data_IF_431325709931
#
_entry.id   IF_431325709931
#
_cell.length_a   1.000
_cell.length_b   1.000
_cell.length_c   1.000
_cell.angle_alpha   90.00
_cell.angle_beta   90.00
_cell.angle_gamma   90.00
#
_symmetry.space_group_name_H-M   'P 1'
#
loop_
_entity.id
_entity.type
_entity.pdbx_description
1 polymer ?
#
# COMPACT_ATOMS: atom_id res chain seq x y z
N UNK A 1 38.96 33.86 47.91
CA UNK A 1 37.43 33.83 47.37
C UNK A 1 37.45 33.43 46.09
N UNK A 2 37.58 32.31 45.53
CA UNK A 2 36.62 31.07 46.05
C UNK A 2 35.90 30.93 44.82
N UNK A 3 36.64 30.53 43.53
CA UNK A 3 35.97 30.17 41.88
C UNK A 3 35.98 28.59 41.86
N UNK A 4 36.31 27.85 42.58
CA UNK A 4 37.32 26.19 42.47
C UNK A 4 35.90 25.18 42.46
N UNK A 5 34.76 25.99 42.50
CA UNK A 5 33.75 24.45 42.84
C UNK A 5 32.50 24.97 42.08
N UNK A 6 32.13 26.56 41.41
CA UNK A 6 30.92 26.45 40.45
C UNK A 6 31.28 25.93 38.98
N UNK A 7 32.85 25.91 38.56
CA UNK A 7 33.31 25.59 37.29
C UNK A 7 33.29 24.00 36.32
N UNK A 8 33.24 23.20 37.86
CA UNK A 8 33.14 21.55 37.61
C UNK A 8 31.29 21.45 37.54
N UNK A 9 30.76 22.79 38.41
CA UNK A 9 29.44 21.99 38.80
C UNK A 9 28.96 22.39 37.38
N UNK A 10 29.06 23.44 36.59
CA UNK A 10 28.69 24.24 35.07
C UNK A 10 29.16 23.12 34.15
N UNK A 11 30.48 22.69 34.27
CA UNK A 11 31.07 21.89 33.39
C UNK A 11 30.65 20.53 33.18
N UNK A 12 30.06 20.05 34.14
CA UNK A 12 29.48 18.64 34.40
C UNK A 12 27.98 18.82 34.16
N UNK A 13 27.15 20.04 34.00
CA UNK A 13 25.50 20.14 33.57
C UNK A 13 25.94 20.38 31.66
N UNK A 14 26.54 20.76 31.16
CA UNK A 14 27.19 21.18 29.85
C UNK A 14 27.49 19.57 29.37
N UNK A 15 28.21 19.01 30.06
CA UNK A 15 28.46 17.76 29.56
C UNK A 15 27.16 16.50 29.39
N UNK A 16 26.53 17.02 30.21
CA UNK A 16 25.10 16.13 30.22
C UNK A 16 24.22 16.35 29.33
N UNK A 17 23.83 17.96 28.91
CA UNK A 17 23.35 18.28 27.23
C UNK A 17 23.96 17.85 26.26
N UNK A 18 25.39 17.71 26.18
CA UNK A 18 25.92 17.08 25.26
C UNK A 18 25.74 15.47 24.85
N UNK A 19 25.74 15.07 25.98
CA UNK A 19 25.27 13.81 25.85
C UNK A 19 23.94 13.04 25.60
N UNK A 20 22.91 13.84 25.38
CA UNK A 20 21.58 13.40 24.59
C UNK A 20 21.50 13.89 23.59
N UNK A 21 22.41 14.37 22.54
CA UNK A 21 21.95 14.98 21.47
C UNK A 21 22.52 14.02 20.01
N UNK A 22 23.40 13.28 20.29
CA UNK A 22 24.52 12.55 19.55
C UNK A 22 23.53 11.31 19.00
N UNK A 23 22.94 10.34 19.33
CA UNK A 23 22.94 9.01 19.82
C UNK A 23 22.16 8.16 18.40
N UNK A 24 21.23 9.42 17.74
CA UNK A 24 19.84 8.50 17.38
C UNK A 24 19.89 8.77 15.31
N UNK A 25 20.93 9.35 14.80
CA UNK A 25 20.82 9.70 13.31
C UNK A 25 22.29 8.48 12.52
N UNK A 26 22.06 7.46 13.13
CA UNK A 26 23.24 6.70 12.53
C UNK A 26 22.19 5.31 11.67
N UNK A 27 21.11 5.29 12.14
CA UNK A 27 19.57 3.95 11.56
C UNK A 27 18.85 4.81 10.66
N UNK A 28 19.02 6.10 10.37
CA UNK A 28 18.12 6.52 8.60
C UNK A 28 18.56 6.18 7.61
N UNK A 29 19.90 5.69 7.57
CA UNK A 29 20.94 5.73 6.30
C UNK A 29 20.71 4.12 5.90
N UNK A 30 19.91 3.22 5.96
CA UNK A 30 19.76 1.75 5.73
C UNK A 30 18.11 1.60 5.68
N UNK A 31 17.19 2.24 5.06
CA UNK A 31 16.15 2.07 4.04
C UNK A 31 16.41 1.73 2.88
N UNK A 32 16.33 0.38 2.60
CA UNK A 32 16.86 -0.23 1.28
C UNK A 32 15.58 0.89 0.41
N UNK A 33 16.63 1.40 -0.76
CA UNK A 33 15.38 1.95 -1.91
C UNK A 33 14.75 0.84 -2.54
N UNK A 34 14.12 0.34 -1.92
CA UNK A 34 12.88 -1.01 -2.73
C UNK A 34 11.85 0.05 -2.53
N UNK A 35 11.91 0.18 -4.57
CA UNK A 35 10.76 1.01 -5.05
C UNK A 35 9.06 0.78 -4.25
N UNK A 36 9.25 2.26 -3.75
CA UNK A 36 7.89 1.91 -2.27
C UNK A 36 6.92 2.01 -3.24
N UNK A 37 5.77 0.64 -3.46
CA UNK A 37 4.77 0.21 -4.06
C UNK A 37 3.43 0.65 -3.05
N UNK A 38 2.52 2.02 -3.94
CA UNK A 38 1.72 2.46 -3.80
C UNK A 38 0.77 1.89 -2.77
N UNK A 39 0.56 0.75 -3.35
CA UNK A 39 -0.62 -0.19 -2.35
C UNK A 39 -0.10 -1.52 -1.94
N UNK A 40 0.83 -1.36 -0.55
CA UNK A 40 1.33 -3.10 -0.35
C UNK A 40 0.10 -3.57 -0.01
N UNK A 41 -1.36 -3.94 0.43
CA UNK A 41 -2.17 -4.52 0.67
C UNK A 41 -3.57 -4.56 -0.62
N UNK A 42 -3.81 -5.90 -0.76
CA UNK A 42 -4.94 -6.42 -1.43
C UNK A 42 -6.09 -6.36 -1.16
N UNK A 43 -6.77 -6.28 -1.61
CA UNK A 43 -8.72 -6.53 -1.10
C UNK A 43 -9.19 -8.13 -1.02
N UNK A 44 -9.08 -8.42 0.19
CA UNK A 44 -9.68 -9.89 0.07
C UNK A 44 -10.94 -10.04 0.48
N UNK A 45 -11.61 -8.74 1.11
CA UNK A 45 -12.93 -8.78 1.29
C UNK A 45 -13.94 -8.84 -0.25
N UNK A 46 -14.55 -9.60 -0.24
CA UNK A 46 -15.49 -10.26 -1.22
C UNK A 46 -17.32 -9.77 -0.63
N UNK A 47 -17.80 -8.77 -1.60
CA UNK A 47 -18.63 -7.97 -1.59
C UNK A 47 -19.99 -9.01 -2.56
N UNK A 48 -19.48 -10.19 -3.38
CA UNK A 48 -20.16 -10.95 -3.62
C UNK A 48 -19.44 -12.88 -3.56
N UNK A 49 -20.63 -13.69 -3.76
CA UNK A 49 -20.08 -15.10 -3.33
C UNK A 49 -19.89 -15.15 -4.92
N UNK A 50 -18.64 -15.88 -4.90
CA UNK A 50 -17.60 -16.17 -6.64
C UNK A 50 -17.93 -17.79 -6.84
N UNK A 51 -17.80 -18.17 -7.36
CA UNK A 51 -17.51 -19.92 -8.08
C UNK A 51 -16.13 -20.44 -6.89
N UNK A 52 -16.23 -21.88 -6.84
CA UNK A 52 -14.78 -22.51 -6.17
C UNK A 52 -14.03 -22.04 -7.01
N UNK A 53 -13.92 -22.13 -8.28
CA UNK A 53 -13.13 -22.23 -9.48
C UNK A 53 -12.62 -20.52 -9.62
N UNK A 54 -13.39 -20.08 -9.38
CA UNK A 54 -12.85 -17.99 -9.10
C UNK A 54 -12.13 -17.72 -7.73
N UNK A 55 -12.81 -18.65 -6.65
CA UNK A 55 -11.88 -18.21 -5.75
C UNK A 55 -10.58 -18.44 -5.41
N UNK A 56 -10.37 -19.74 -5.84
CA UNK A 56 -8.90 -20.47 -6.73
C UNK A 56 -8.08 -19.48 -7.18
N UNK A 57 -9.05 -18.67 -8.50
CA UNK A 57 -7.79 -17.81 -9.15
C UNK A 57 -7.65 -16.23 -8.60
N UNK A 58 -8.49 -15.72 -7.43
CA UNK A 58 -8.71 -14.75 -6.19
C UNK A 58 -7.31 -15.34 -5.53
N UNK A 59 -7.21 -16.48 -4.70
CA UNK A 59 -6.39 -16.39 -3.94
C UNK A 59 -5.17 -16.57 -4.44
N UNK A 60 -4.28 -17.37 -5.89
CA UNK A 60 -3.81 -17.04 -6.77
C UNK A 60 -3.35 -16.04 -6.70
N UNK A 61 -4.05 -14.76 -6.95
CA UNK A 61 -3.65 -13.31 -7.36
C UNK A 61 -3.39 -13.07 -6.05
N UNK A 62 -3.96 -12.50 -5.03
CA UNK A 62 -3.47 -12.35 -3.79
C UNK A 62 -2.05 -12.84 -3.15
N UNK A 63 -1.90 -13.91 -3.52
CA UNK A 63 -0.45 -14.60 -3.11
C UNK A 63 0.66 -14.00 -4.28
N UNK A 64 0.26 -13.94 -5.43
CA UNK A 64 1.17 -13.50 -6.19
C UNK A 64 1.38 -11.79 -5.91
N UNK A 65 0.32 -11.24 -5.61
CA UNK A 65 0.08 -9.59 -4.93
C UNK A 65 1.26 -9.44 -3.79
N UNK A 66 1.02 -10.07 -2.94
CA UNK A 66 1.70 -10.20 -1.47
C UNK A 66 3.41 -10.28 -1.48
N UNK A 67 3.56 -11.07 -2.74
CA UNK A 67 5.01 -11.44 -2.83
C UNK A 67 5.87 -10.69 -4.61
N UNK A 68 4.65 -9.54 -4.32
CA UNK A 68 5.34 -8.98 -6.05
C UNK A 68 5.17 -9.12 -7.03
N UNK A 69 4.91 -10.22 -7.32
CA UNK A 69 4.53 -11.30 -8.56
C UNK A 69 4.11 -10.77 -9.26
N UNK A 70 3.60 -8.95 -9.57
CA UNK A 70 2.54 -8.96 -10.19
C UNK A 70 2.25 -9.19 -11.23
N UNK A 71 3.12 -9.53 -12.37
CA UNK A 71 2.40 -10.44 -13.89
C UNK A 71 1.78 -11.73 -13.69
N UNK A 72 2.21 -12.77 -12.63
CA UNK A 72 1.19 -13.76 -12.27
C UNK A 72 0.06 -13.32 -11.40
N UNK A 73 -0.16 -11.96 -10.45
CA UNK A 73 -1.31 -11.25 -10.28
C UNK A 73 -2.53 -10.97 -11.02
N UNK A 74 -1.52 -10.41 -12.06
CA UNK A 74 -2.58 -10.11 -13.28
C UNK A 74 -3.27 -11.04 -13.48
N UNK A 75 -2.74 -11.91 -14.61
CA UNK A 75 -3.03 -13.39 -14.93
C UNK A 75 -4.30 -13.94 -14.75
N UNK A 76 -3.90 -14.08 -12.84
CA UNK A 76 -5.19 -14.84 -12.13
C UNK A 76 -6.10 -13.79 -12.07
N UNK A 77 -6.16 -12.79 -11.96
CA UNK A 77 -7.03 -11.47 -11.91
C UNK A 77 -7.83 -11.43 -13.14
N UNK A 78 -6.99 -11.55 -13.90
CA UNK A 78 -7.71 -12.11 -15.67
C UNK A 78 -8.41 -12.69 -15.93
N UNK A 79 -8.40 -14.48 -15.47
CA UNK A 79 -9.01 -15.37 -15.83
C UNK A 79 -10.34 -15.00 -14.60
N UNK A 80 -9.92 -14.58 -13.53
CA UNK A 80 -11.18 -14.05 -12.91
C UNK A 80 -12.28 -13.38 -13.31
N UNK A 81 -11.68 -12.09 -13.81
CA UNK A 81 -12.51 -11.23 -14.81
C UNK A 81 -13.28 -12.28 -15.92
N UNK A 82 -12.61 -12.90 -16.56
CA UNK A 82 -13.23 -13.66 -17.38
C UNK A 82 -14.55 -14.65 -17.32
N UNK A 83 -14.52 -15.08 -15.95
CA UNK A 83 -15.45 -15.61 -15.52
C UNK A 83 -16.59 -15.07 -14.75
N UNK A 84 -16.02 -14.31 -13.40
CA UNK A 84 -17.10 -13.56 -13.56
C UNK A 84 -16.69 -12.23 -13.41
N UNK A 85 -17.41 -11.44 -14.19
CA UNK A 85 -17.09 -10.06 -15.29
C UNK A 85 -17.64 -9.22 -14.08
N UNK A 86 -18.32 -9.49 -13.07
CA UNK A 86 -19.28 -8.95 -12.06
C UNK A 86 -18.25 -8.59 -10.58
N UNK A 87 -17.28 -9.30 -10.48
CA UNK A 87 -16.60 -9.17 -9.09
C UNK A 87 -15.60 -8.05 -9.20
N UNK A 88 -16.19 -6.97 -8.26
CA UNK A 88 -15.31 -5.90 -8.53
C UNK A 88 -14.04 -5.95 -7.60
N UNK A 89 -13.71 -7.21 -7.09
CA UNK A 89 -12.12 -7.29 -6.27
C UNK A 89 -11.40 -7.98 -7.90
N UNK A 90 -11.83 -8.67 -8.20
CA UNK A 90 -10.83 -8.94 -9.46
C UNK A 90 -10.37 -7.49 -10.11
N UNK A 91 -11.31 -6.42 -10.46
CA UNK A 91 -10.78 -5.26 -11.22
C UNK A 91 -10.45 -4.28 -10.13
N UNK A 92 -10.51 -4.27 -8.99
CA UNK A 92 -10.04 -3.74 -7.68
C UNK A 92 -8.54 -4.01 -8.06
N UNK A 93 -8.36 -5.14 -7.69
CA UNK A 93 -6.34 -6.02 -7.40
C UNK A 93 -6.30 -5.41 -8.38
N UNK A 94 -6.48 -6.12 -9.99
CA UNK A 94 -5.84 -5.79 -11.26
C UNK A 94 -5.76 -4.34 -10.73
N UNK A 95 -6.43 -3.68 -10.76
CA UNK A 95 -6.32 -1.73 -10.79
C UNK A 95 -4.82 -1.98 -9.81
N UNK A 96 -4.74 -2.11 -8.04
CA UNK A 96 -3.75 -1.89 -7.31
C UNK A 96 -2.40 -2.66 -8.09
N UNK A 97 -2.53 -3.81 -8.98
CA UNK A 97 -1.55 -4.30 -9.27
C UNK A 97 -0.56 -3.68 -9.88
N UNK A 98 -1.49 -3.03 -11.25
CA UNK A 98 -0.78 -2.05 -12.26
C UNK A 98 -0.26 -0.37 -11.50
N UNK A 99 -1.32 -0.25 -10.59
CA UNK A 99 -0.52 0.66 -9.79
C UNK A 99 0.74 0.39 -9.11
N UNK A 100 1.27 -0.23 -8.23
CA UNK A 100 2.09 -0.67 -7.95
C UNK A 100 3.55 -0.68 -9.51
N UNK A 101 2.90 -1.70 -10.43
CA UNK A 101 3.75 -1.73 -11.94
C UNK A 101 3.99 -0.02 -12.15
N UNK A 102 3.82 1.00 -11.78
CA UNK A 102 3.16 2.47 -12.36
C UNK A 102 2.70 2.30 -13.56
N UNK A 103 1.96 1.29 -14.23
CA UNK A 103 0.93 1.76 -14.93
C UNK A 103 -0.06 2.02 -14.53
N UNK A 104 0.26 3.56 -14.08
CA UNK A 104 -1.40 4.45 -14.25
C UNK A 104 -2.39 4.71 -14.71
N UNK A 105 -2.57 4.86 -16.24
CA UNK A 105 -3.77 4.30 -17.07
C UNK A 105 -4.61 3.18 -17.04
N UNK A 106 -3.77 2.26 -16.77
CA UNK A 106 -4.53 0.61 -16.29
C UNK A 106 -5.19 0.66 -15.40
N UNK A 107 -4.39 1.28 -14.11
CA UNK A 107 -4.55 1.24 -12.79
C UNK A 107 -6.18 1.98 -12.68
N UNK A 108 -5.98 3.40 -13.26
CA UNK A 108 -7.56 3.95 -13.08
C UNK A 108 -8.45 3.50 -13.89
N UNK A 109 -7.74 3.10 -15.19
CA UNK A 109 -9.64 2.09 -15.50
C UNK A 109 -10.14 0.85 -14.81
N UNK A 110 -9.27 0.09 -14.12
CA UNK A 110 -9.95 -1.15 -13.48
C UNK A 110 -10.32 -0.27 -12.13
N UNK A 111 -9.58 0.76 -11.53
CA UNK A 111 -10.46 1.22 -10.42
C UNK A 111 -12.05 1.72 -10.78
N UNK A 112 -11.93 2.58 -11.99
CA UNK A 112 -13.15 3.30 -12.21
C UNK A 112 -13.69 2.13 -12.25
N UNK A 113 -13.64 1.30 -13.13
CA UNK A 113 -14.61 -0.07 -13.73
C UNK A 113 -14.90 -0.79 -12.35
N UNK A 114 -13.85 -1.03 -11.10
CA UNK A 114 -14.42 -1.65 -9.62
C UNK A 114 -15.02 -0.61 -8.76
N UNK A 115 -15.08 0.82 -9.01
CA UNK A 115 -16.15 1.51 -8.06
C UNK A 115 -17.97 1.60 -8.96
N UNK A 116 -17.60 1.24 -9.92
CA UNK A 116 -18.94 1.11 -10.66
C UNK A 116 -19.65 -0.24 -10.65
N UNK A 117 -19.04 -1.57 -10.24
CA UNK A 117 -19.47 -2.68 -9.36
C UNK A 117 -19.72 -2.35 -7.94
N UNK A 118 -19.03 -2.24 -7.10
CA UNK A 118 -18.81 -1.82 -5.79
C UNK A 118 -20.36 -0.96 -5.73
N UNK A 119 -20.80 0.12 -6.23
CA UNK A 119 -21.53 1.15 -6.29
C UNK A 119 -23.32 0.13 -7.01
N UNK A 120 -23.14 -1.31 -7.94
CA UNK A 120 -23.78 -1.69 -8.04
C UNK A 120 -24.27 -2.82 -7.05
N UNK A 121 -23.26 -3.39 -6.12
CA UNK A 121 -23.59 -4.31 -5.20
C UNK A 121 -23.95 -3.58 -3.86
N UNK A 122 -24.50 -1.82 -4.25
CA UNK A 122 -24.47 -1.31 -2.85
C UNK A 122 -23.24 -1.27 -1.90
N UNK A 123 -21.78 -1.80 -2.14
CA UNK A 123 -20.98 -1.69 -1.43
C UNK A 123 -20.12 -0.57 -1.25
N UNK A 124 -20.89 0.14 -0.52
CA UNK A 124 -20.59 1.89 -0.40
C UNK A 124 -18.97 1.86 0.23
N UNK A 125 -18.77 0.82 1.20
CA UNK A 125 -17.09 1.03 1.27
C UNK A 125 -15.93 0.73 0.49
N UNK A 126 -16.42 0.04 -0.29
CA UNK A 126 -15.99 -0.08 -1.95
C UNK A 126 -15.60 1.00 -2.75
N UNK A 127 -16.78 1.59 -2.91
CA UNK A 127 -16.58 2.66 -3.56
C UNK A 127 -15.67 4.14 -3.08
N UNK A 128 -16.14 3.95 -1.80
CA UNK A 128 -15.35 5.28 -0.60
C UNK A 128 -13.76 4.51 -1.18
N UNK A 129 -13.00 2.77 -0.96
CA UNK A 129 -11.93 2.98 -0.79
C UNK A 129 -11.01 3.18 -1.96
N UNK A 130 -11.89 2.57 -3.64
CA UNK A 130 -11.84 3.02 -4.40
C UNK A 130 -11.35 4.10 -5.00
N UNK A 131 -12.17 5.12 -4.87
CA UNK A 131 -12.57 6.91 -4.82
C UNK A 131 -11.20 7.09 -4.20
N UNK A 132 -11.04 6.48 -2.84
CA UNK A 132 -9.49 7.39 -2.41
C UNK A 132 -8.28 7.33 -3.01
N UNK A 133 -8.19 5.58 -3.56
CA UNK A 133 -7.14 5.18 -4.55
C UNK A 133 -7.13 5.84 -5.80
N UNK A 134 -8.01 6.35 -6.46
CA UNK A 134 -8.22 7.34 -7.80
C UNK A 134 -7.02 8.56 -7.01
N UNK A 135 -7.48 9.21 -6.28
CA UNK A 135 -7.54 10.71 -5.84
C UNK A 135 -6.00 10.70 -5.25
N UNK A 136 -5.42 9.42 -4.84
CA UNK A 136 -4.40 8.99 -4.30
C UNK A 136 -3.55 9.16 -5.63
N UNK A 137 -3.54 8.29 -6.91
CA UNK A 137 -3.33 8.30 -8.33
C UNK A 137 -3.07 9.61 -9.00
N UNK A 138 -4.16 10.12 -8.69
CA UNK A 138 -4.29 11.48 -9.74
C UNK A 138 -3.11 12.62 -9.15
N UNK A 139 -3.03 12.79 -7.39
CA UNK A 139 -1.54 13.41 -7.01
C UNK A 139 -0.32 13.03 -7.51
N UNK A 140 -0.17 11.82 -7.99
CA UNK A 140 1.22 11.44 -8.15
C UNK A 140 1.53 11.58 -9.55
N UNK A 141 0.68 12.05 -10.46
CA UNK A 141 0.69 12.13 -11.86
C UNK A 141 1.12 13.77 -12.12
#
# INVERSE_FOLDING_TARGET
MTYSADFWIWAAAMLLVLGLGGGAIALAALRPLGRQVPFPQPVSTLSLVISDAAQQQLQTGLRAYQTGRYGVAIDAFNRLIEREPSCAEAFHNRGLTHANLGKTNLAVGDLVKAGELYDQQRAKAGVDTVKAQLQQLAQRV
#
